data_IF_231258315194
#
_entry.id   IF_231258315194
#
_cell.length_a   1.000
_cell.length_b   1.000
_cell.length_c   1.000
_cell.angle_alpha   90.00
_cell.angle_beta   90.00
_cell.angle_gamma   90.00
#
_symmetry.space_group_name_H-M   'P 1'
#
loop_
_entity.id
_entity.type
_entity.pdbx_description
1 polymer ?
#
# COMPACT_ATOMS: atom_id res chain seq x y z
N UNK A 1 2.64 -46.39 -48.92
CA UNK A 1 3.25 -45.57 -49.18
C UNK A 1 3.54 -44.84 -47.80
N UNK A 2 4.82 -45.16 -46.84
CA UNK A 2 5.39 -44.72 -45.54
C UNK A 2 6.12 -43.01 -45.82
N UNK A 3 5.38 -42.74 -45.52
CA UNK A 3 5.46 -41.35 -45.54
C UNK A 3 6.72 -41.29 -44.92
N UNK A 4 8.15 -40.36 -45.47
CA UNK A 4 9.42 -40.49 -44.97
C UNK A 4 8.89 -39.88 -43.63
N UNK A 5 10.19 -40.72 -42.67
CA UNK A 5 10.48 -40.04 -41.20
C UNK A 5 10.84 -39.12 -41.26
N UNK A 6 9.81 -37.89 -41.20
CA UNK A 6 10.48 -36.81 -41.59
C UNK A 6 11.26 -36.19 -40.16
N UNK A 7 12.79 -36.57 -40.66
CA UNK A 7 13.56 -36.79 -39.68
C UNK A 7 13.58 -37.05 -37.86
N UNK A 8 13.80 -37.98 -37.29
CA UNK A 8 13.27 -37.98 -36.36
C UNK A 8 13.79 -36.26 -35.51
N UNK A 9 15.14 -36.24 -35.78
CA UNK A 9 15.96 -35.06 -35.24
C UNK A 9 15.27 -33.75 -35.01
N UNK A 10 13.73 -33.42 -35.75
CA UNK A 10 12.94 -32.48 -36.25
C UNK A 10 12.39 -32.46 -35.01
N UNK A 11 11.69 -33.51 -34.86
CA UNK A 11 10.75 -33.70 -33.90
C UNK A 11 11.45 -33.31 -32.54
N UNK A 12 12.88 -33.73 -32.41
CA UNK A 12 13.06 -33.58 -30.92
C UNK A 12 13.64 -32.04 -30.86
N UNK A 13 13.98 -31.73 -32.10
CA UNK A 13 14.38 -29.88 -31.97
C UNK A 13 13.24 -29.31 -31.62
N UNK A 14 11.75 -29.88 -31.97
CA UNK A 14 10.40 -29.09 -32.24
C UNK A 14 10.08 -29.10 -30.45
N UNK A 15 10.14 -30.09 -29.93
CA UNK A 15 9.76 -30.82 -28.65
C UNK A 15 10.93 -30.47 -27.65
N UNK A 16 12.05 -29.65 -27.30
CA UNK A 16 13.11 -29.32 -27.44
C UNK A 16 12.88 -27.55 -27.24
N UNK A 17 12.56 -26.87 -28.10
CA UNK A 17 11.88 -25.47 -28.58
C UNK A 17 10.73 -25.24 -27.61
N UNK A 18 9.43 -26.38 -27.59
CA UNK A 18 8.20 -26.31 -27.08
C UNK A 18 8.97 -26.35 -25.18
N UNK A 19 9.33 -27.33 -25.12
CA UNK A 19 9.79 -27.41 -23.84
C UNK A 19 10.36 -26.05 -23.31
N UNK A 20 11.23 -25.56 -23.68
CA UNK A 20 11.73 -24.17 -23.65
C UNK A 20 10.85 -23.31 -23.18
N UNK A 21 9.92 -22.86 -24.19
CA UNK A 21 8.90 -21.94 -24.44
C UNK A 21 7.90 -22.16 -22.90
N UNK A 22 7.41 -23.79 -22.91
CA UNK A 22 6.88 -23.38 -21.90
C UNK A 22 7.21 -23.54 -20.22
N UNK A 23 8.68 -24.02 -20.25
CA UNK A 23 9.41 -23.76 -18.92
C UNK A 23 9.80 -22.59 -18.78
N UNK A 24 9.80 -21.67 -20.04
CA UNK A 24 9.90 -19.87 -19.89
C UNK A 24 8.82 -19.87 -19.22
N UNK A 25 7.43 -20.01 -19.64
CA UNK A 25 5.97 -18.90 -19.01
C UNK A 25 5.97 -20.20 -17.58
N UNK A 26 6.41 -20.87 -17.42
CA UNK A 26 5.83 -21.50 -15.87
C UNK A 26 6.57 -20.66 -14.82
N UNK A 27 8.22 -20.39 -15.57
CA UNK A 27 9.38 -19.43 -14.62
C UNK A 27 9.28 -18.34 -14.39
N UNK A 28 7.66 -17.63 -15.03
CA UNK A 28 7.50 -16.16 -15.05
C UNK A 28 6.46 -16.14 -14.11
N UNK A 29 5.62 -17.12 -14.01
CA UNK A 29 4.73 -17.16 -12.57
C UNK A 29 4.87 -16.86 -11.14
N UNK A 30 4.23 -16.02 -10.53
CA UNK A 30 4.26 -15.29 -8.97
C UNK A 30 4.50 -16.81 -8.55
N UNK A 31 5.52 -17.05 -7.73
CA UNK A 31 5.12 -18.21 -6.77
C UNK A 31 4.65 -18.20 -5.26
N UNK A 32 4.77 -16.44 -5.38
CA UNK A 32 3.88 -16.07 -3.97
C UNK A 32 2.64 -15.00 -3.92
N UNK A 33 1.67 -15.53 -3.32
CA UNK A 33 0.64 -14.53 -2.82
C UNK A 33 0.70 -12.95 -3.32
N UNK A 34 0.19 -12.59 -3.75
CA UNK A 34 -0.18 -11.45 -3.78
C UNK A 34 -0.45 -10.43 -2.28
N UNK A 35 -0.11 -9.32 -1.72
CA UNK A 35 0.11 -8.83 -0.75
C UNK A 35 -1.86 -8.70 -0.34
N UNK A 36 -2.03 -8.87 0.80
CA UNK A 36 -3.02 -8.06 1.78
C UNK A 36 -3.42 -7.10 1.66
N UNK A 37 -4.10 -6.62 0.94
CA UNK A 37 -4.43 -5.46 0.97
C UNK A 37 -5.63 -5.14 1.88
N UNK A 38 -6.71 -5.98 1.79
CA UNK A 38 -7.72 -6.32 2.47
C UNK A 38 -7.40 -6.01 3.82
N UNK A 39 -6.81 -6.64 4.77
CA UNK A 39 -6.41 -7.23 5.72
C UNK A 39 -6.09 -5.37 5.92
N UNK A 40 -4.72 -4.55 5.49
CA UNK A 40 -4.52 -3.75 5.73
C UNK A 40 -5.56 -2.22 6.01
N UNK A 41 -6.15 -2.46 5.09
CA UNK A 41 -7.54 -1.58 4.90
C UNK A 41 -8.68 -1.98 6.15
N UNK A 42 -8.92 -2.75 6.54
CA UNK A 42 -9.51 -3.13 8.24
C UNK A 42 -9.13 -3.31 8.73
N UNK A 43 -7.71 -3.01 8.75
CA UNK A 43 -6.87 -2.44 10.10
C UNK A 43 -7.39 -1.12 10.62
N UNK A 44 -7.13 -0.61 9.18
CA UNK A 44 -7.50 1.21 9.29
C UNK A 44 -8.60 1.16 10.13
N UNK A 45 -9.67 0.73 9.27
CA UNK A 45 -11.32 1.43 9.32
C UNK A 45 -11.63 0.34 10.94
N UNK A 46 -11.01 -0.05 11.54
CA UNK A 46 -11.08 -0.32 13.29
C UNK A 46 -10.64 0.51 13.74
N UNK A 47 -9.94 1.19 13.30
CA UNK A 47 -8.85 2.41 14.27
C UNK A 47 -10.13 3.75 14.10
N UNK A 48 -10.31 3.95 12.82
CA UNK A 48 -11.12 5.29 12.13
C UNK A 48 -12.24 5.16 12.74
N UNK A 49 -12.32 6.61 13.11
CA UNK A 49 -13.72 7.19 13.77
C UNK A 49 -13.61 6.80 15.14
N UNK A 50 -12.84 6.40 15.95
CA UNK A 50 -12.28 6.60 17.27
C UNK A 50 -12.78 8.06 18.28
N UNK A 51 -13.25 7.92 19.12
CA UNK A 51 -14.01 8.84 19.90
C UNK A 51 -12.99 9.04 20.81
N UNK A 52 -11.50 8.37 20.82
CA UNK A 52 -10.51 8.72 21.65
C UNK A 52 -9.18 8.28 21.13
N UNK A 53 -8.05 8.75 21.37
CA UNK A 53 -6.62 8.60 20.08
C UNK A 53 -6.62 7.22 20.37
N UNK A 54 -6.37 6.64 18.94
CA UNK A 54 -6.42 4.84 19.44
C UNK A 54 -4.99 4.85 18.01
N UNK A 55 -4.22 3.58 18.18
CA UNK A 55 -3.50 3.33 17.61
C UNK A 55 -3.50 1.90 17.69
N UNK A 56 -3.09 1.91 16.15
CA UNK A 56 -2.26 0.28 15.41
C UNK A 56 -1.48 -0.05 14.42
N UNK A 57 -0.81 -1.18 14.30
CA UNK A 57 0.42 -1.35 13.50
C UNK A 57 -0.25 -3.21 12.86
N UNK A 58 0.17 -2.61 11.50
CA UNK A 58 -0.17 -3.69 10.70
C UNK A 58 0.71 -4.17 10.40
N UNK A 59 1.57 -5.27 9.73
CA UNK A 59 2.45 -6.06 9.15
C UNK A 59 2.38 -5.99 7.67
N UNK A 60 3.37 -5.24 6.90
CA UNK A 60 2.69 -5.39 5.52
C UNK A 60 4.54 -6.24 4.54
N UNK A 61 3.23 -6.77 3.58
CA UNK A 61 4.24 -7.95 3.00
C UNK A 61 4.39 -7.22 1.24
N UNK A 62 4.54 -5.85 1.28
CA UNK A 62 4.55 -5.17 0.24
C UNK A 62 6.34 -4.65 -0.25
N UNK A 63 6.60 -4.58 -1.28
CA UNK A 63 7.70 -3.65 -1.49
C UNK A 63 7.27 -2.16 -1.82
N UNK A 64 6.53 -1.89 -2.44
CA UNK A 64 5.70 -0.44 -2.87
C UNK A 64 4.26 -0.08 -2.14
N UNK A 65 3.95 0.75 -1.61
CA UNK A 65 2.54 1.04 -1.25
C UNK A 65 2.28 2.26 -2.24
N UNK A 66 0.97 2.53 -2.16
CA UNK A 66 0.23 4.03 -3.18
C UNK A 66 -0.85 4.06 -1.81
N UNK A 67 -0.81 5.06 -1.03
CA UNK A 67 -1.72 5.76 0.45
C UNK A 67 -2.46 6.75 -0.34
N UNK A 68 -3.97 6.52 -0.11
CA UNK A 68 -4.91 7.64 -0.63
C UNK A 68 -5.87 7.99 0.20
N UNK A 69 -6.64 8.98 -0.29
CA UNK A 69 -6.93 9.16 1.24
C UNK A 69 -8.90 8.15 0.86
N UNK A 70 -8.59 7.45 -0.04
CA UNK A 70 -10.40 6.70 -0.22
C UNK A 70 -9.55 4.89 -0.41
N UNK A 71 -8.08 4.81 -0.05
CA UNK A 71 -7.95 3.45 0.11
C UNK A 71 -6.16 3.49 -0.22
N UNK A 72 -5.75 2.02 -0.43
CA UNK A 72 -4.17 1.37 -0.61
C UNK A 72 -3.92 0.80 -1.41
N UNK A 73 -2.88 0.67 -2.45
CA UNK A 73 -2.63 -0.40 -3.24
C UNK A 73 -1.19 -0.43 -2.87
N UNK A 74 -0.50 -1.85 -2.65
CA UNK A 74 0.11 -2.82 -2.29
C UNK A 74 0.84 -3.47 -3.40
N UNK A 75 1.70 -3.59 -3.78
CA UNK A 75 2.87 -4.03 -4.86
C UNK A 75 3.70 -4.52 -4.30
N UNK A 76 4.13 -6.35 -4.79
CA UNK A 76 4.96 -7.10 -4.31
C UNK A 76 5.40 -8.10 -4.99
N UNK A 77 6.01 -9.16 -5.03
CA UNK A 77 6.55 -10.13 -5.55
C UNK A 77 5.32 -11.03 -6.61
N UNK A 78 4.75 -11.19 -5.38
CA UNK A 78 2.84 -11.68 -6.10
C UNK A 78 2.14 -11.03 -7.11
N UNK A 79 2.24 -9.72 -7.30
CA UNK A 79 1.97 -8.72 -8.09
C UNK A 79 0.81 -7.99 -7.40
N UNK A 80 0.20 -6.93 -7.67
CA UNK A 80 -0.46 -5.79 -7.00
C UNK A 80 -1.75 -6.12 -6.28
N UNK A 81 -2.15 -5.83 -5.05
CA UNK A 81 -3.53 -5.68 -4.70
C UNK A 81 -3.90 -4.39 -4.48
N UNK A 82 -5.17 -3.73 -4.65
CA UNK A 82 -5.91 -2.50 -4.02
C UNK A 82 -7.26 -2.81 -2.87
N UNK A 83 -7.24 -1.94 -2.14
CA UNK A 83 -8.59 -1.94 -1.14
C UNK A 83 -8.83 -0.65 -0.85
N UNK A 84 -10.26 -0.49 -0.52
CA UNK A 84 -10.81 0.96 -0.72
C UNK A 84 -10.88 1.17 1.11
N UNK A 85 -11.11 2.37 1.54
CA UNK A 85 -11.33 2.58 3.10
C UNK A 85 -12.92 2.57 2.82
N UNK A 86 -13.28 2.20 4.02
CA UNK A 86 -14.92 2.39 4.26
C UNK A 86 -14.72 4.02 5.15
N UNK A 87 -13.91 4.18 5.63
CA UNK A 87 -14.13 5.85 6.38
C UNK A 87 -13.30 6.68 5.64
N UNK A 88 -14.25 7.83 5.59
CA UNK A 88 -13.52 9.29 5.04
C UNK A 88 -12.90 9.70 5.31
N UNK A 89 -12.50 9.92 6.96
CA UNK A 89 -11.40 10.25 7.81
C UNK A 89 -9.93 9.74 7.67
N UNK A 90 -9.72 9.32 6.65
CA UNK A 90 -8.15 8.66 6.34
C UNK A 90 -7.48 9.78 5.86
N UNK A 91 -6.35 9.61 6.48
CA UNK A 91 -5.11 11.01 6.20
C UNK A 91 -3.84 10.52 5.60
N UNK A 92 -3.42 10.30 4.77
CA UNK A 92 -2.24 9.62 4.25
C UNK A 92 -1.30 10.62 4.57
N UNK A 93 -0.40 10.31 5.57
CA UNK A 93 0.47 10.70 6.29
C UNK A 93 1.89 10.92 5.02
N UNK A 94 1.94 11.55 4.30
CA UNK A 94 2.55 11.26 2.99
C UNK A 94 4.14 12.25 2.80
N UNK A 95 4.98 11.10 2.45
CA UNK A 95 6.20 11.99 1.91
C UNK A 95 6.29 12.77 0.56
N UNK A 96 6.08 14.07 0.60
CA UNK A 96 6.22 15.07 -0.55
C UNK A 96 6.98 14.47 -1.52
N UNK A 97 7.22 14.32 -2.49
CA UNK A 97 8.30 13.83 -3.59
C UNK A 97 9.06 12.20 -3.18
N UNK A 98 8.40 11.76 -2.11
CA UNK A 98 8.62 10.28 -2.38
C UNK A 98 9.95 10.40 -0.68
N UNK A 99 10.16 11.84 -0.40
CA UNK A 99 10.68 11.95 1.09
C UNK A 99 9.87 12.22 1.89
N UNK A 100 10.33 11.05 2.98
CA UNK A 100 9.87 11.44 4.29
C UNK A 100 9.74 12.44 5.03
N UNK A 101 9.65 13.77 4.58
CA UNK A 101 9.68 14.46 5.73
C UNK A 101 8.78 14.73 6.76
N UNK A 102 9.72 15.28 7.75
CA UNK A 102 9.11 15.15 9.40
C UNK A 102 7.99 16.10 9.37
N UNK A 103 7.12 15.99 8.96
CA UNK A 103 5.88 16.54 8.56
C UNK A 103 5.24 16.31 10.26
N UNK A 104 4.55 18.22 10.55
CA UNK A 104 3.61 18.08 12.21
C UNK A 104 2.28 17.32 11.98
N UNK A 105 1.80 16.42 10.80
CA UNK A 105 1.65 14.95 11.05
C UNK A 105 2.31 14.27 10.96
N UNK A 106 3.06 13.88 10.51
CA UNK A 106 4.39 12.77 11.00
C UNK A 106 4.44 13.02 12.30
N UNK A 107 4.51 14.11 13.57
CA UNK A 107 5.01 13.89 14.45
C UNK A 107 3.58 13.63 15.68
N UNK A 108 2.33 14.08 14.98
CA UNK A 108 1.25 13.73 15.56
C UNK A 108 1.28 11.70 15.23
N UNK A 109 1.32 11.59 14.25
CA UNK A 109 1.37 9.92 13.68
C UNK A 109 2.16 9.11 14.82
N UNK A 110 3.12 9.72 15.09
CA UNK A 110 4.39 9.39 16.15
C UNK A 110 3.87 8.77 17.56
N UNK A 111 3.13 9.99 17.92
CA UNK A 111 2.70 10.25 19.22
C UNK A 111 2.29 11.93 20.27
N UNK A 112 2.80 12.51 19.08
CA UNK A 112 3.16 13.91 19.47
C UNK A 112 1.84 14.39 19.69
N UNK A 113 1.26 14.91 20.87
CA UNK A 113 -0.65 15.76 20.70
C UNK A 113 -0.17 16.77 19.78
N UNK A 114 -1.38 16.77 18.76
CA UNK A 114 -1.73 17.73 18.13
C UNK A 114 -1.68 19.54 18.61
N UNK A 115 -2.23 20.20 20.07
CA UNK A 115 -1.95 20.92 20.62
C UNK A 115 -0.15 21.69 20.90
N UNK A 116 0.87 20.12 20.82
CA UNK A 116 2.39 20.68 20.93
C UNK A 116 2.68 21.18 19.59
N UNK A 117 1.75 20.40 18.46
CA UNK A 117 2.93 20.85 16.90
C UNK A 117 1.64 21.62 16.21
N UNK A 118 0.90 22.15 16.65
CA UNK A 118 -0.14 23.09 15.97
C UNK A 118 -0.82 24.13 16.69
N UNK A 119 -1.06 25.83 16.52
CA UNK A 119 -1.22 26.64 17.02
C UNK A 119 -2.52 26.70 16.87
N UNK A 120 -3.56 26.35 16.21
CA UNK A 120 -4.86 26.10 16.19
C UNK A 120 -5.71 24.33 15.68
N UNK A 121 -6.94 24.55 16.09
CA UNK A 121 -7.49 23.22 15.05
C UNK A 121 -7.63 23.54 14.11
N UNK A 122 -7.49 24.87 13.41
CA UNK A 122 -7.55 25.33 12.21
C UNK A 122 -6.25 24.99 11.33
N UNK A 123 -5.60 25.45 11.92
CA UNK A 123 -3.97 24.48 11.40
C UNK A 123 -4.14 23.13 10.96
N UNK A 124 -4.52 22.41 11.97
CA UNK A 124 -4.26 21.29 12.19
C UNK A 124 -5.29 20.41 11.10
N UNK A 125 -6.98 20.85 10.84
CA UNK A 125 -7.50 21.07 9.71
C UNK A 125 -6.75 21.07 8.05
N UNK A 126 -6.55 22.10 8.28
CA UNK A 126 -5.56 22.87 7.08
C UNK A 126 -4.44 22.01 6.51
N UNK A 127 -3.51 21.37 7.62
CA UNK A 127 -2.71 20.02 7.06
C UNK A 127 -3.30 19.06 6.70
N UNK A 128 -4.48 18.67 7.53
CA UNK A 128 -4.95 17.37 7.09
C UNK A 128 -5.63 17.42 5.82
N UNK A 129 -6.24 18.43 4.93
CA UNK A 129 -6.55 18.69 4.00
C UNK A 129 -5.81 18.76 2.87
N UNK A 130 -4.64 19.14 2.97
CA UNK A 130 -3.65 19.57 2.40
C UNK A 130 -2.77 18.05 1.93
N UNK A 131 -2.81 17.19 2.96
CA UNK A 131 -2.38 16.01 2.24
C UNK A 131 -3.21 14.85 1.83
N UNK A 132 -4.98 15.41 2.30
CA UNK A 132 -5.89 14.42 1.31
C UNK A 132 -6.16 14.96 0.09
N UNK A 133 -5.43 16.48 -0.51
CA UNK A 133 -5.64 16.88 -1.99
C UNK A 133 -4.21 16.60 -2.33
N UNK A 134 -3.13 16.01 -2.08
CA UNK A 134 -1.68 15.32 -2.35
C UNK A 134 -2.38 13.96 -3.58
N UNK A 135 -1.47 13.89 -4.65
CA UNK A 135 -2.14 13.14 -5.67
C UNK A 135 -0.93 11.63 -5.20
N UNK A 136 -1.64 10.78 -4.67
CA UNK A 136 -1.17 9.48 -4.81
C UNK A 136 0.24 8.56 -5.42
N UNK A 137 1.00 8.50 -5.05
CA UNK A 137 2.64 7.85 -5.61
C UNK A 137 2.66 6.41 -5.02
N UNK A 138 3.21 5.71 -5.95
CA UNK A 138 3.70 4.51 -5.48
C UNK A 138 5.25 4.90 -5.09
N UNK A 139 5.47 4.73 -3.66
CA UNK A 139 6.76 4.73 -2.84
C UNK A 139 7.16 3.07 -2.02
N UNK A 140 8.15 3.08 -2.05
CA UNK A 140 8.51 2.15 -0.77
C UNK A 140 7.75 1.67 0.23
N UNK A 141 7.63 0.73 0.54
CA UNK A 141 7.01 0.44 1.85
C UNK A 141 7.83 -0.22 3.07
N UNK A 142 7.28 0.66 3.74
CA UNK A 142 7.93 -0.17 5.35
C UNK A 142 7.32 -1.04 5.74
N UNK A 143 7.62 -1.96 6.28
CA UNK A 143 7.11 -3.60 6.45
C UNK A 143 6.12 -3.51 7.51
N UNK A 144 5.96 -1.98 7.96
CA UNK A 144 4.58 -1.83 9.21
C UNK A 144 3.84 -0.30 8.40
N UNK A 145 2.51 -0.96 8.74
CA UNK A 145 1.55 0.59 8.43
C UNK A 145 1.07 0.72 9.79
N UNK A 146 1.55 1.85 9.97
CA UNK A 146 1.34 2.80 11.00
C UNK A 146 -0.29 3.74 11.19
N UNK A 147 -1.03 3.50 11.97
CA UNK A 147 -2.49 3.95 12.18
C UNK A 147 -2.88 4.55 13.45
N UNK A 148 -2.63 6.20 13.45
CA UNK A 148 -3.43 6.45 14.71
C UNK A 148 -4.67 7.42 14.29
N UNK A 149 -5.33 7.01 14.84
CA UNK A 149 -6.64 8.18 15.15
C UNK A 149 -6.50 9.30 16.10
N UNK A 150 -6.84 10.15 16.10
CA UNK A 150 -6.80 11.19 16.33
C UNK A 150 -7.71 12.27 16.46
N UNK A 151 -8.76 13.05 17.86
CA UNK A 151 -9.55 14.00 17.86
C UNK A 151 -8.58 15.22 18.27
N UNK A 152 -9.09 16.44 17.68
CA UNK A 152 -8.41 17.52 18.44
C UNK A 152 -9.25 18.77 18.11
N UNK A 153 -10.13 19.58 19.30
CA UNK A 153 -10.95 20.70 18.78
C UNK A 153 -11.97 20.46 17.71
N UNK A 154 -12.54 19.17 18.08
CA UNK A 154 -13.88 18.86 17.23
C UNK A 154 -13.58 18.42 15.69
N UNK A 155 -11.92 17.95 15.37
CA UNK A 155 -11.60 17.95 14.33
C UNK A 155 -11.06 16.54 14.35
N UNK A 156 -11.55 15.63 13.41
CA UNK A 156 -11.11 13.73 13.75
C UNK A 156 -10.53 13.58 12.30
N UNK A 157 -9.49 12.67 12.68
CA UNK A 157 -8.70 12.37 11.57
C UNK A 157 -8.00 10.69 12.02
N UNK A 158 -7.62 10.25 10.85
CA UNK A 158 -7.30 8.62 10.85
C UNK A 158 -6.11 8.80 10.17
N UNK A 159 -4.72 8.85 10.69
CA UNK A 159 -3.30 9.36 10.41
C UNK A 159 -2.64 7.59 9.97
N UNK A 160 -2.17 8.05 8.65
CA UNK A 160 -1.57 6.54 8.15
C UNK A 160 -0.31 6.66 7.70
N UNK A 161 0.72 5.52 7.84
CA UNK A 161 2.18 5.67 6.63
C UNK A 161 2.35 4.15 7.03
#
# INVERSE_FOLDING_TARGET
MFDAPVDAWYVWLGVAIASLVVFGVAAELPTTPPPDATRAVNTVDSVAGCEYTATAEQPLSAREIKLDSRGLGLRGKGGTAHAAFVSDSVVPVGSVDGSKRDTRLRRVLNGTPPDVVFDSPTDFDSAIRDEQNHRAEWMGADSTLRIRCVSWGGVDATLVS
#
